data_IF_743968818871
#
_entry.id   IF_743968818871
#
_cell.length_a   1.000
_cell.length_b   1.000
_cell.length_c   1.000
_cell.angle_alpha   90.00
_cell.angle_beta   90.00
_cell.angle_gamma   90.00
#
_symmetry.space_group_name_H-M   'P 1'
#
loop_
_entity.id
_entity.type
_entity.pdbx_description
1 polymer ?
#
# COMPACT_ATOMS: atom_id res chain seq x y z
N UNK A 1 6.40 -5.76 -1.61
CA UNK A 1 5.77 -6.34 -0.54
C UNK A 1 6.01 -7.52 -0.01
N UNK A 2 5.15 -8.60 -0.48
CA UNK A 2 4.94 -10.16 0.05
C UNK A 2 6.34 -10.73 0.38
N UNK A 3 7.28 -10.32 -0.50
CA UNK A 3 8.21 -11.44 -0.47
C UNK A 3 9.55 -10.58 0.56
N UNK A 4 8.92 -9.56 0.87
CA UNK A 4 9.72 -8.68 2.43
C UNK A 4 9.24 -9.06 3.56
N UNK A 5 7.72 -9.44 4.05
CA UNK A 5 7.00 -10.41 4.51
C UNK A 5 8.13 -11.74 5.13
N UNK A 6 7.68 -12.43 3.70
CA UNK A 6 8.28 -13.63 3.62
C UNK A 6 9.82 -13.82 4.20
N UNK A 7 11.00 -12.94 3.67
CA UNK A 7 12.11 -13.12 3.83
C UNK A 7 12.26 -12.72 5.42
N UNK A 8 11.62 -11.79 6.32
CA UNK A 8 11.65 -11.60 7.39
C UNK A 8 11.30 -12.67 8.35
N UNK A 9 10.49 -13.54 7.85
CA UNK A 9 9.80 -14.80 8.94
C UNK A 9 10.95 -15.99 8.43
N UNK A 10 11.81 -16.14 7.45
CA UNK A 10 12.33 -17.43 6.78
C UNK A 10 12.91 -18.26 7.79
N UNK A 11 13.50 -17.76 8.61
CA UNK A 11 14.29 -18.44 9.97
C UNK A 11 13.73 -19.49 10.45
N UNK A 12 14.28 -20.60 10.25
CA UNK A 12 13.38 -21.50 11.18
C UNK A 12 11.94 -22.52 10.39
N UNK A 13 11.81 -21.91 9.28
CA UNK A 13 11.32 -22.92 8.21
C UNK A 13 12.24 -23.35 7.20
N UNK A 14 11.73 -24.62 6.74
CA UNK A 14 12.02 -25.27 5.87
C UNK A 14 12.19 -25.00 4.47
N UNK A 15 13.62 -24.63 4.23
CA UNK A 15 13.76 -23.91 2.27
C UNK A 15 12.30 -24.36 1.59
N UNK A 16 11.82 -25.74 1.58
CA UNK A 16 10.77 -25.95 0.58
C UNK A 16 9.88 -24.82 0.68
N UNK A 17 9.13 -25.22 2.03
CA UNK A 17 7.70 -24.45 2.56
C UNK A 17 7.77 -23.00 1.81
N UNK A 18 8.88 -22.16 2.41
CA UNK A 18 9.31 -20.83 1.77
C UNK A 18 9.57 -20.88 0.31
N UNK A 19 10.00 -21.93 -0.54
CA UNK A 19 9.83 -21.61 -1.78
C UNK A 19 8.38 -21.93 -2.14
N UNK A 20 7.65 -22.33 -1.52
CA UNK A 20 6.33 -22.64 -2.25
C UNK A 20 5.12 -21.36 -1.51
N UNK A 21 6.13 -20.98 -0.86
CA UNK A 21 5.35 -19.20 -0.23
C UNK A 21 5.59 -18.54 -1.52
N UNK A 22 6.49 -18.61 -1.76
CA UNK A 22 6.85 -17.27 -2.90
C UNK A 22 6.07 -17.90 -3.98
N UNK A 23 6.46 -19.02 -4.43
CA UNK A 23 5.34 -19.51 -5.76
C UNK A 23 3.57 -19.29 -5.55
N UNK A 24 3.08 -19.65 -4.92
CA UNK A 24 1.84 -19.29 -4.76
C UNK A 24 1.26 -18.25 -4.05
N UNK A 25 2.07 -17.62 -2.79
CA UNK A 25 1.58 -16.57 -1.82
C UNK A 25 1.79 -15.20 -3.03
N UNK A 26 3.16 -15.03 -4.05
CA UNK A 26 2.88 -13.92 -4.50
C UNK A 26 2.09 -13.53 -5.51
N UNK A 27 1.77 -15.02 -6.46
CA UNK A 27 0.72 -14.58 -7.11
C UNK A 27 -0.93 -14.34 -6.62
N UNK A 28 -1.48 -14.94 -5.71
CA UNK A 28 -2.89 -15.07 -4.69
C UNK A 28 -2.76 -13.10 -4.30
N UNK A 29 -1.20 -12.68 -3.93
CA UNK A 29 -1.81 -11.67 -3.46
C UNK A 29 -1.67 -10.72 -4.48
N UNK A 30 -1.16 -10.79 -5.72
CA UNK A 30 -0.86 -9.96 -7.00
C UNK A 30 -2.40 -9.76 -7.63
N UNK A 31 -2.81 -10.85 -7.55
CA UNK A 31 -4.38 -11.11 -8.14
C UNK A 31 -5.03 -10.29 -7.37
N UNK A 32 -5.22 -10.39 -6.17
CA UNK A 32 -6.43 -10.36 -5.00
C UNK A 32 -5.64 -8.63 -5.17
N UNK A 33 -4.68 -7.93 -5.46
CA UNK A 33 -4.12 -6.28 -5.38
C UNK A 33 -5.05 -5.97 -6.71
N UNK A 34 -4.43 -7.12 -7.83
CA UNK A 34 -5.06 -6.25 -8.84
C UNK A 34 -6.42 -6.07 -9.21
N UNK A 35 -7.55 -7.72 -8.28
CA UNK A 35 -8.63 -7.09 -7.87
C UNK A 35 -9.72 -5.89 -7.39
N UNK A 36 -9.03 -5.62 -6.46
CA UNK A 36 -8.78 -4.30 -5.77
C UNK A 36 -9.22 -2.96 -6.64
N UNK A 37 -7.47 -2.85 -7.25
CA UNK A 37 -7.50 -1.79 -8.58
C UNK A 37 -8.34 -1.60 -9.59
N UNK A 38 -9.19 -2.71 -10.03
CA UNK A 38 -9.95 -2.75 -11.30
C UNK A 38 -11.17 -2.32 -10.24
N UNK A 39 -11.48 -2.60 -8.83
CA UNK A 39 -13.01 -2.10 -8.18
C UNK A 39 -12.47 -0.48 -8.00
N UNK A 40 -11.02 -0.07 -7.90
CA UNK A 40 -11.23 1.34 -7.35
C UNK A 40 -11.29 2.12 -8.81
N UNK A 41 -10.76 1.97 -9.62
CA UNK A 41 -10.80 2.15 -11.22
C UNK A 41 -12.19 1.90 -11.34
N UNK A 42 -13.51 1.30 -11.37
CA UNK A 42 -14.43 1.17 -11.57
C UNK A 42 -15.58 2.36 -10.86
N UNK A 43 -14.95 2.65 -9.53
CA UNK A 43 -15.44 3.84 -9.11
C UNK A 43 -14.78 5.13 -8.98
N UNK A 44 -13.88 4.95 -10.54
CA UNK A 44 -13.66 6.34 -10.98
C UNK A 44 -14.51 6.91 -12.33
N UNK A 45 -14.96 5.56 -12.66
CA UNK A 45 -16.04 5.70 -13.92
C UNK A 45 -16.96 6.64 -13.97
N UNK A 46 -17.56 5.25 -12.21
CA UNK A 46 -19.32 5.75 -11.70
C UNK A 46 -19.45 7.30 -11.67
N UNK A 47 -18.69 8.14 -11.51
CA UNK A 47 -19.11 9.37 -11.51
C UNK A 47 -18.98 10.35 -12.82
N UNK A 48 -19.25 9.43 -13.81
CA UNK A 48 -19.38 10.01 -15.54
C UNK A 48 -20.69 9.91 -15.25
N UNK A 49 -21.35 11.20 -15.69
CA UNK A 49 -22.92 11.83 -15.68
C UNK A 49 -23.57 11.07 -17.43
N UNK A 50 -22.68 10.26 -17.82
CA UNK A 50 -23.20 10.05 -19.71
C UNK A 50 -22.74 8.38 -19.54
N UNK A 51 -24.65 8.37 -20.07
CA UNK A 51 -24.86 6.55 -20.52
C UNK A 51 -24.11 5.67 -20.69
N UNK A 52 -22.53 5.71 -21.64
CA UNK A 52 -21.56 4.78 -22.16
C UNK A 52 -20.95 4.49 -20.98
N UNK A 53 -20.97 4.63 -19.83
CA UNK A 53 -19.62 4.81 -18.71
C UNK A 53 -20.52 3.96 -17.97
N UNK A 54 -21.70 3.61 -17.47
CA UNK A 54 -22.13 2.66 -16.43
C UNK A 54 -21.46 1.06 -16.97
N UNK A 55 -21.56 0.92 -18.11
CA UNK A 55 -21.13 -0.45 -18.74
C UNK A 55 -19.76 -0.49 -18.64
N UNK A 56 -19.09 0.21 -19.00
CA UNK A 56 -17.37 0.28 -18.21
C UNK A 56 -17.34 0.26 -16.76
N UNK A 57 -17.58 0.47 -15.92
CA UNK A 57 -17.67 0.35 -14.45
C UNK A 57 -18.35 -0.87 -14.25
N UNK A 58 -19.65 -1.91 -14.67
CA UNK A 58 -19.57 -2.53 -14.33
C UNK A 58 -18.93 -3.95 -14.70
N UNK A 59 -18.69 -3.78 -16.02
CA UNK A 59 -17.30 -4.91 -16.80
C UNK A 59 -15.89 -4.72 -15.55
N UNK A 60 -15.81 -3.91 -15.29
CA UNK A 60 -14.61 -3.35 -14.33
C UNK A 60 -14.54 -3.95 -13.13
N UNK A 61 -15.73 -3.89 -12.60
CA UNK A 61 -16.19 -4.30 -11.34
C UNK A 61 -16.74 -6.03 -11.60
N UNK A 62 -16.73 -6.53 -12.28
CA UNK A 62 -17.16 -8.17 -12.56
C UNK A 62 -16.29 -8.72 -12.78
N UNK A 63 -14.73 -7.96 -13.53
CA UNK A 63 -13.44 -8.62 -13.88
C UNK A 63 -12.90 -8.60 -12.05
N UNK A 64 -12.85 -7.57 -11.42
CA UNK A 64 -12.82 -7.40 -9.80
C UNK A 64 -13.22 -8.65 -9.17
N UNK A 65 -14.41 -8.94 -9.04
CA UNK A 65 -14.75 -9.60 -8.38
C UNK A 65 -14.27 -11.01 -8.98
N UNK A 66 -14.35 -11.69 -10.11
CA UNK A 66 -13.95 -12.87 -10.69
C UNK A 66 -12.35 -12.96 -10.61
N UNK A 67 -11.39 -12.00 -10.73
CA UNK A 67 -9.89 -11.88 -9.59
C UNK A 67 -10.05 -11.97 -8.23
N UNK A 68 -11.11 -11.59 -7.31
CA UNK A 68 -11.19 -11.93 -5.90
C UNK A 68 -11.50 -13.09 -5.54
N UNK A 69 -12.18 -13.93 -6.26
CA UNK A 69 -12.49 -15.47 -6.29
C UNK A 69 -11.67 -16.50 -6.69
N UNK A 70 -11.01 -15.89 -7.32
CA UNK A 70 -9.66 -16.78 -8.52
C UNK A 70 -8.37 -16.56 -7.00
N UNK A 71 -8.61 -15.74 -6.35
CA UNK A 71 -7.41 -15.43 -5.36
C UNK A 71 -7.50 -16.63 -4.02
N UNK A 72 -9.29 -16.08 -4.01
CA UNK A 72 -9.65 -16.88 -2.37
C UNK A 72 -9.82 -18.28 -2.75
N UNK A 73 -10.14 -18.75 -4.44
CA UNK A 73 -10.22 -20.32 -4.27
C UNK A 73 -8.35 -20.53 -4.75
N UNK A 74 -6.91 -20.17 -4.67
CA UNK A 74 -5.72 -20.57 -4.84
C UNK A 74 -5.61 -20.53 -3.68
N UNK A 75 -6.03 -19.69 -2.72
CA UNK A 75 -5.45 -19.22 -1.36
C UNK A 75 -5.89 -20.61 -0.46
N UNK A 76 -7.59 -20.84 -0.96
CA UNK A 76 -8.09 -22.03 0.30
C UNK A 76 -7.10 -23.73 -0.59
N UNK A 77 -6.91 -23.35 -1.97
CA UNK A 77 -6.25 -24.58 -2.38
C UNK A 77 -4.60 -24.96 -1.63
N UNK A 78 -4.39 -23.41 -1.78
CA UNK A 78 -2.54 -23.20 -1.22
C UNK A 78 -2.40 -23.82 0.00
N UNK A 79 -3.83 -22.74 0.93
CA UNK A 79 -3.76 -23.41 2.48
C UNK A 79 -3.99 -24.63 2.83
N UNK A 80 -5.26 -25.14 2.47
CA UNK A 80 -4.97 -26.91 2.65
C UNK A 80 -3.96 -28.01 2.00
N UNK A 81 -3.44 -27.76 1.16
CA UNK A 81 -2.49 -28.83 0.06
C UNK A 81 -1.15 -28.50 0.98
N UNK A 82 -1.01 -27.33 1.31
CA UNK A 82 0.53 -27.43 2.12
C UNK A 82 0.30 -26.90 3.98
N UNK A 83 -0.70 -27.06 4.82
CA UNK A 83 -1.31 -27.26 5.48
C UNK A 83 -0.35 -26.05 6.10
N UNK A 84 -0.98 -24.65 5.89
CA UNK A 84 -0.78 -23.42 5.98
C UNK A 84 -1.53 -23.21 7.48
N UNK A 85 -1.49 -22.28 8.12
CA UNK A 85 -2.87 -21.20 9.04
C UNK A 85 -3.48 -20.72 8.59
N UNK A 86 -4.80 -20.66 8.79
CA UNK A 86 -6.67 -19.99 8.59
C UNK A 86 -5.73 -19.07 8.74
N UNK A 87 -4.87 -18.28 9.82
CA UNK A 87 -3.96 -16.38 9.01
C UNK A 87 -4.14 -16.20 8.19
N UNK A 88 -3.90 -17.02 6.89
CA UNK A 88 -3.33 -17.03 5.36
C UNK A 88 -5.12 -15.91 5.10
N UNK A 89 -5.72 -16.89 5.34
CA UNK A 89 -7.59 -16.90 4.53
C UNK A 89 -8.09 -15.93 5.48
N UNK A 90 -7.92 -15.67 6.82
CA UNK A 90 -8.41 -14.68 7.02
C UNK A 90 -7.75 -13.15 6.64
N UNK A 91 -6.51 -13.14 6.46
CA UNK A 91 -5.90 -11.92 6.44
C UNK A 91 -6.18 -11.70 4.81
N UNK A 92 -6.87 -12.46 3.79
CA UNK A 92 -7.25 -11.80 2.17
C UNK A 92 -8.49 -11.91 2.97
N UNK A 93 -9.47 -12.35 3.13
CA UNK A 93 -11.05 -11.64 3.77
C UNK A 93 -10.64 -10.26 4.06
N UNK A 94 -10.40 -9.73 5.07
CA UNK A 94 -10.23 -8.57 5.50
C UNK A 94 -9.60 -7.64 4.29
N UNK A 95 -9.17 -7.94 3.70
CA UNK A 95 -8.58 -7.06 2.48
C UNK A 95 -9.49 -7.17 1.23
N UNK A 96 -10.31 -8.26 1.17
CA UNK A 96 -11.53 -8.25 0.85
C UNK A 96 -12.41 -7.43 1.16
N UNK A 97 -12.65 -7.68 2.22
CA UNK A 97 -13.93 -6.95 2.84
C UNK A 97 -13.37 -5.15 3.01
N UNK A 98 -12.29 -4.74 2.86
CA UNK A 98 -11.90 -3.83 2.59
C UNK A 98 -12.14 -3.09 1.36
N UNK A 99 -11.99 -3.97 0.63
CA UNK A 99 -12.69 -3.54 -1.02
C UNK A 99 -14.03 -2.91 -1.06
N UNK A 100 -14.80 -4.18 -0.41
CA UNK A 100 -16.28 -4.37 -0.75
C UNK A 100 -16.70 -2.91 -0.27
N UNK A 101 -16.09 -2.96 1.52
CA UNK A 101 -16.33 -1.40 1.90
C UNK A 101 -16.24 -0.13 1.03
N UNK A 102 -14.92 -0.60 0.36
CA UNK A 102 -14.48 1.03 -0.59
C UNK A 102 -15.96 1.19 -1.55
N UNK A 103 -16.51 0.20 -1.92
CA UNK A 103 -17.88 0.13 -3.03
C UNK A 103 -18.28 1.27 -2.54
N UNK A 104 -19.32 0.52 -1.05
CA UNK A 104 -20.41 0.79 -0.24
C UNK A 104 -20.30 2.38 -0.52
N UNK A 105 -19.05 2.39 0.64
CA UNK A 105 -18.90 4.28 1.03
C UNK A 105 -18.44 5.02 -0.22
N UNK A 106 -17.32 4.82 -0.77
CA UNK A 106 -17.00 5.15 -2.34
C UNK A 106 -17.81 5.67 -2.98
N UNK A 107 -19.59 5.70 -3.09
CA UNK A 107 -20.64 5.68 -4.01
C UNK A 107 -20.54 6.91 -3.81
N UNK A 108 -21.22 7.43 -2.45
CA UNK A 108 -22.32 8.64 -1.51
C UNK A 108 -20.98 9.56 -0.74
N UNK A 109 -19.72 9.32 -0.69
CA UNK A 109 -18.88 10.03 0.27
C UNK A 109 -18.08 11.56 -0.41
N UNK A 110 -18.07 12.54 -0.15
CA UNK A 110 -17.42 13.61 -0.31
C UNK A 110 -15.91 12.98 0.02
N UNK A 111 -15.47 12.02 1.25
CA UNK A 111 -14.19 11.84 1.18
C UNK A 111 -13.77 10.77 0.41
N UNK A 112 -14.64 10.30 -0.89
CA UNK A 112 -14.08 9.19 -1.88
C UNK A 112 -12.59 8.86 -2.50
N UNK A 113 -12.40 10.54 -2.66
CA UNK A 113 -10.87 10.35 -2.83
C UNK A 113 -9.80 9.93 -1.96
N UNK A 114 -9.76 10.06 -0.66
CA UNK A 114 -9.34 10.11 0.36
C UNK A 114 -8.77 8.19 0.82
N UNK A 115 -10.59 7.79 0.80
CA UNK A 115 -10.48 6.75 0.89
C UNK A 115 -10.45 5.64 0.21
N UNK A 116 -9.94 6.25 -1.05
CA UNK A 116 -9.58 5.09 -2.10
C UNK A 116 -8.33 5.33 -2.13
N UNK A 117 -7.47 6.41 -1.86
CA UNK A 117 -6.02 6.03 -1.49
C UNK A 117 -5.55 5.84 -0.55
N UNK A 118 -6.55 5.85 0.84
CA UNK A 118 -6.09 5.23 1.94
C UNK A 118 -6.27 3.60 1.51
N UNK A 119 -6.87 3.20 1.04
CA UNK A 119 -7.19 1.39 0.90
C UNK A 119 -6.45 0.63 -0.30
N UNK A 120 -6.05 1.76 -0.92
CA UNK A 120 -4.79 1.28 -2.30
C UNK A 120 -3.63 1.68 -1.19
N UNK A 121 -2.95 2.18 -0.58
CA UNK A 121 -1.71 2.14 0.48
C UNK A 121 -1.83 0.98 1.30
N UNK A 122 -3.46 0.86 1.96
CA UNK A 122 -2.92 -0.25 2.94
C UNK A 122 -3.11 -1.44 2.45
N UNK A 123 -3.55 -1.80 1.08
CA UNK A 123 -3.59 -2.66 0.32
C UNK A 123 -1.82 -3.26 -0.18
N UNK A 124 -1.25 -2.23 -0.58
CA UNK A 124 0.12 -2.01 -1.32
C UNK A 124 0.56 -2.56 0.08
N UNK A 125 0.78 -2.39 1.18
CA UNK A 125 2.04 -1.89 2.37
C UNK A 125 1.56 -3.42 3.28
N UNK A 126 -0.08 -3.58 3.00
CA UNK A 126 -0.20 -5.42 4.00
C UNK A 126 0.35 -6.08 3.48
N UNK A 127 0.93 -6.60 1.81
CA UNK A 127 1.69 -7.19 1.22
C UNK A 127 2.39 -7.85 2.42
N UNK A 128 3.34 -6.87 3.59
CA UNK A 128 4.55 -6.89 4.41
C UNK A 128 3.88 -8.19 5.43
N UNK A 129 2.56 -8.02 5.82
CA UNK A 129 2.18 -8.92 7.09
C UNK A 129 1.63 -9.84 6.25
N UNK A 130 0.70 -10.28 4.91
CA UNK A 130 0.74 -11.41 4.32
C UNK A 130 1.61 -12.05 4.18
N UNK A 131 2.71 -11.42 4.16
CA UNK A 131 4.14 -12.44 3.30
C UNK A 131 4.52 -13.40 4.25
N UNK A 132 4.42 -12.54 5.90
CA UNK A 132 4.66 -12.56 6.76
C UNK A 132 4.22 -13.84 7.95
N UNK A 133 3.05 -14.03 7.41
CA UNK A 133 1.86 -15.08 8.01
C UNK A 133 1.81 -15.92 7.01
N UNK A 134 2.18 -16.17 6.13
CA UNK A 134 2.71 -17.56 5.12
C UNK A 134 3.36 -18.58 5.68
N UNK A 135 4.69 -17.84 6.30
CA UNK A 135 5.62 -18.26 7.18
C UNK A 135 5.14 -19.04 8.43
N UNK A 136 4.81 -18.02 9.02
CA UNK A 136 4.33 -17.89 11.08
C UNK A 136 3.30 -17.05 11.00
N UNK A 137 2.46 -17.85 12.44
CA UNK A 137 1.50 -17.00 13.07
C UNK A 137 1.90 -15.78 13.99
N UNK A 138 2.96 -15.99 14.25
CA UNK A 138 4.16 -15.34 15.33
C UNK A 138 4.64 -14.10 14.49
N UNK A 139 4.23 -13.20 14.23
CA UNK A 139 4.60 -12.13 12.91
C UNK A 139 5.36 -11.36 13.97
N UNK A 140 7.11 -11.61 13.56
CA UNK A 140 7.79 -9.97 14.81
C UNK A 140 7.21 -8.78 14.65
N UNK A 141 7.41 -8.09 15.83
CA UNK A 141 6.70 -6.76 15.93
C UNK A 141 7.20 -5.55 15.34
N UNK A 142 8.84 -5.97 14.61
CA UNK A 142 9.41 -5.17 13.94
C UNK A 142 8.93 -4.83 12.43
N UNK A 143 8.00 -6.12 11.64
CA UNK A 143 7.17 -6.16 10.41
C UNK A 143 5.62 -5.55 10.35
N UNK A 144 5.22 -5.17 11.96
CA UNK A 144 4.26 -4.22 12.05
C UNK A 144 4.51 -2.96 11.79
N UNK A 145 6.00 -2.17 12.57
CA UNK A 145 6.56 -1.33 12.15
C UNK A 145 7.09 -0.51 10.85
N UNK A 146 7.72 -1.89 9.73
CA UNK A 146 8.24 -1.69 8.63
C UNK A 146 6.90 -1.71 7.69
N UNK A 147 5.32 -1.99 8.12
CA UNK A 147 4.29 -2.13 7.62
C UNK A 147 3.75 -0.78 7.98
N UNK A 148 3.42 -0.17 8.68
CA UNK A 148 3.23 1.22 9.09
C UNK A 148 3.69 2.06 8.64
N UNK A 149 5.24 2.43 8.63
CA UNK A 149 5.99 2.94 7.64
C UNK A 149 5.58 3.04 6.52
N UNK A 150 5.59 1.59 5.81
CA UNK A 150 5.43 1.93 4.75
C UNK A 150 3.80 2.56 3.91
N UNK A 151 3.11 1.94 4.97
CA UNK A 151 1.25 2.62 4.73
C UNK A 151 1.50 4.11 5.01
N UNK A 152 2.31 5.01 6.00
CA UNK A 152 1.97 6.03 6.02
C UNK A 152 3.19 7.07 5.25
N UNK A 153 4.16 6.32 4.82
CA UNK A 153 4.80 6.84 4.07
C UNK A 153 4.10 6.98 2.26
N UNK A 154 3.41 5.87 2.06
CA UNK A 154 3.06 5.58 0.53
C UNK A 154 1.59 6.69 0.45
N UNK A 155 1.28 6.78 1.77
CA UNK A 155 0.12 7.45 2.04
C UNK A 155 -0.04 9.01 1.36
N UNK A 156 1.57 9.98 2.06
CA UNK A 156 1.53 10.67 1.98
C UNK A 156 2.23 11.05 0.65
N UNK A 157 3.22 10.41 0.01
CA UNK A 157 2.77 10.35 -1.25
C UNK A 157 1.82 10.47 -1.98
N UNK A 158 0.69 9.61 -2.14
CA UNK A 158 -0.30 9.46 -3.05
C UNK A 158 -1.35 10.68 -2.47
N UNK A 159 -1.31 10.90 -1.54
CA UNK A 159 -2.17 12.11 -1.00
C UNK A 159 -1.08 13.64 -1.77
N UNK A 160 -0.28 13.86 -1.94
CA UNK A 160 0.75 14.61 -2.12
C UNK A 160 0.88 14.73 -4.13
N UNK A 161 0.78 13.75 -4.54
CA UNK A 161 0.69 12.65 -5.95
C UNK A 161 -0.47 13.65 -6.65
N UNK A 162 -1.68 13.00 -5.67
CA UNK A 162 -2.96 13.06 -6.74
C UNK A 162 -3.86 14.36 -5.86
N UNK A 163 -3.26 15.44 -5.48
CA UNK A 163 -3.44 16.73 -4.84
C UNK A 163 -3.65 17.73 -6.04
N UNK A 164 -4.94 17.97 -6.90
CA UNK A 164 -5.17 18.60 -7.83
C UNK A 164 -6.54 19.65 -7.13
N UNK A 165 -6.11 20.81 -7.13
CA UNK A 165 -7.15 22.03 -6.67
C UNK A 165 -7.33 21.96 -8.14
N UNK A 166 -8.64 21.69 -7.76
CA UNK A 166 -10.36 21.36 -9.03
C UNK A 166 -9.93 20.33 -9.92
N UNK A 167 -11.31 19.64 -9.98
CA UNK A 167 -11.00 19.00 -11.44
C UNK A 167 -10.94 20.02 -12.96
N UNK A 168 -9.78 20.13 -12.97
CA UNK A 168 -9.38 20.28 -14.27
C UNK A 168 -10.00 19.24 -15.33
N UNK A 169 -10.93 19.29 -16.23
CA UNK A 169 -11.20 18.67 -16.86
C UNK A 169 -9.96 18.93 -18.16
N UNK A 170 -9.61 17.43 -17.66
CA UNK A 170 -8.51 17.05 -18.95
C UNK A 170 -9.13 17.08 -20.34
N UNK A 171 -8.15 17.23 -21.45
CA UNK A 171 -8.71 17.76 -22.81
C UNK A 171 -9.83 16.43 -23.37
N UNK A 172 -9.33 15.14 -22.23
CA UNK A 172 -9.86 14.09 -22.59
C UNK A 172 -11.16 13.68 -22.02
N UNK A 173 -11.43 14.35 -20.96
CA UNK A 173 -13.24 14.35 -20.27
C UNK A 173 -12.52 13.59 -18.83
N UNK A 174 -11.51 13.03 -18.54
CA UNK A 174 -11.17 11.96 -17.74
C UNK A 174 -10.80 12.98 -16.18
N UNK A 175 -12.16 12.45 -15.11
CA UNK A 175 -11.72 13.16 -13.85
C UNK A 175 -11.03 12.49 -13.41
N UNK A 176 -9.80 12.75 -12.40
CA UNK A 176 -8.96 12.23 -11.39
C UNK A 176 -9.91 11.90 -10.07
N UNK A 177 -9.43 11.16 -9.73
CA UNK A 177 -9.90 11.27 -8.30
C UNK A 177 -9.19 11.92 -7.71
N UNK A 178 -10.15 13.15 -7.19
CA UNK A 178 -9.40 14.45 -6.19
C UNK A 178 -10.11 14.59 -5.18
N UNK A 179 -8.85 15.13 -4.30
CA UNK A 179 -8.98 15.00 -2.93
C UNK A 179 -10.31 16.69 -2.99
N UNK A 180 -11.46 16.22 -2.63
CA UNK A 180 -11.85 17.09 -1.86
C UNK A 180 -11.88 18.07 -0.87
N UNK A 181 -10.42 17.77 -0.07
CA UNK A 181 -10.12 18.08 1.34
C UNK A 181 -9.35 19.66 0.60
N UNK A 182 -9.59 20.16 1.99
CA UNK A 182 -9.04 21.76 1.83
C UNK A 182 -7.12 21.37 1.73
N UNK A 183 -6.28 22.38 0.94
CA UNK A 183 -4.85 22.15 1.06
C UNK A 183 -4.31 22.07 2.08
N UNK A 184 -4.88 22.57 2.99
CA UNK A 184 -4.18 22.72 4.17
C UNK A 184 -4.15 21.39 5.18
N UNK A 185 -5.30 20.54 5.23
CA UNK A 185 -5.78 19.49 5.75
C UNK A 185 -4.48 18.11 5.59
N UNK A 186 -4.79 18.29 3.40
CA UNK A 186 -4.03 17.83 3.33
C UNK A 186 -2.45 17.74 3.63
N UNK A 187 -1.93 18.67 3.65
CA UNK A 187 -0.48 19.03 3.89
C UNK A 187 -0.28 18.73 5.22
N UNK A 188 -0.84 18.69 6.22
CA UNK A 188 -0.87 18.33 7.72
C UNK A 188 -1.02 16.72 7.90
N UNK A 189 -1.89 16.45 7.27
CA UNK A 189 -1.78 14.61 7.37
C UNK A 189 -1.10 13.97 6.63
N UNK A 190 -0.19 14.90 5.28
CA UNK A 190 1.08 14.45 4.67
C UNK A 190 2.34 14.55 5.76
N UNK A 191 2.12 15.96 6.06
CA UNK A 191 3.36 16.22 6.90
C UNK A 191 3.32 14.76 8.19
N UNK A 192 2.22 15.11 9.39
CA UNK A 192 2.10 13.78 9.82
C UNK A 192 2.55 12.39 10.10
N UNK A 193 2.19 11.67 8.48
CA UNK A 193 2.33 10.72 7.79
C UNK A 193 4.37 10.85 7.93
N UNK A 194 4.85 11.27 7.71
CA UNK A 194 6.12 11.58 6.82
C UNK A 194 6.87 11.56 8.77
N UNK A 195 6.50 12.19 9.72
CA UNK A 195 7.07 11.77 10.78
C UNK A 195 6.41 10.68 11.40
N UNK A 196 5.21 9.77 11.58
CA UNK A 196 5.18 8.54 12.01
C UNK A 196 6.09 7.38 10.75
N UNK A 197 6.30 7.71 9.49
CA UNK A 197 7.37 7.19 8.65
C UNK A 197 8.61 6.86 9.59
N UNK A 198 8.67 8.39 9.70
CA UNK A 198 10.42 8.45 10.23
C UNK A 198 10.75 7.58 11.36
N UNK A 199 9.52 7.08 12.17
CA UNK A 199 9.96 6.85 13.77
C UNK A 199 9.59 5.33 13.36
N UNK A 200 8.53 4.96 12.24
CA UNK A 200 8.26 3.33 12.10
C UNK A 200 9.42 2.31 11.47
N UNK A 201 10.28 3.46 10.66
CA UNK A 201 11.30 3.07 10.11
C UNK A 201 12.78 3.24 11.10
N UNK A 202 12.70 4.04 12.02
CA UNK A 202 13.66 4.04 13.07
C UNK A 202 13.59 3.13 14.06
N UNK A 203 12.68 2.77 14.60
CA UNK A 203 12.11 1.67 15.70
C UNK A 203 12.55 0.34 15.15
N UNK A 204 12.45 -0.38 13.72
CA UNK A 204 13.47 -1.88 13.70
C UNK A 204 14.51 -1.60 13.90
N UNK A 205 15.70 -0.86 14.17
CA UNK A 205 16.70 -1.23 13.95
C UNK A 205 17.22 -1.88 15.31
N UNK A 206 16.65 -0.91 16.11
CA UNK A 206 16.41 -1.37 17.84
C UNK A 206 15.72 -2.69 17.83
N UNK A 207 15.07 -3.84 16.97
CA UNK A 207 14.18 -4.81 17.37
C UNK A 207 15.20 -5.60 16.53
N UNK A 208 16.64 -5.95 16.71
CA UNK A 208 16.60 -6.93 16.27
C UNK A 208 16.74 -7.45 14.95
N UNK A 209 16.53 -6.39 14.13
CA UNK A 209 16.95 -6.86 12.38
C UNK A 209 18.14 -8.26 12.13
N UNK A 210 17.95 -9.20 11.58
CA UNK A 210 18.90 -10.11 11.20
C UNK A 210 19.90 -9.18 10.67
N UNK A 211 19.94 -8.57 9.69
CA UNK A 211 21.18 -7.48 9.50
C UNK A 211 21.14 -6.46 9.61
N UNK A 212 21.47 -6.20 10.93
CA UNK A 212 20.69 -4.16 10.67
C UNK A 212 22.28 -3.46 10.68
N UNK A 213 23.19 -4.37 10.12
CA UNK A 213 23.99 -3.09 9.36
C UNK A 213 23.78 -2.32 7.98
N UNK A 214 23.05 -3.50 6.92
CA UNK A 214 22.85 -3.64 5.81
C UNK A 214 21.65 -2.84 5.44
N UNK A 215 20.62 -2.95 6.72
CA UNK A 215 19.34 -2.04 7.18
C UNK A 215 19.92 -0.91 6.86
N UNK A 216 20.48 -0.51 7.88
CA UNK A 216 21.21 1.07 8.43
C UNK A 216 21.28 1.82 7.53
N UNK A 217 22.31 0.86 6.33
CA UNK A 217 23.34 1.93 5.05
C UNK A 217 21.92 2.62 4.41
N UNK A 218 20.95 1.75 3.68
CA UNK A 218 19.83 2.39 3.07
C UNK A 218 18.84 3.08 4.04
N UNK A 219 18.78 2.72 5.17
CA UNK A 219 17.56 3.54 6.27
C UNK A 219 17.92 4.76 6.44
N UNK A 220 19.25 5.19 6.95
CA UNK A 220 20.08 6.35 6.77
C UNK A 220 19.11 7.28 5.37
N UNK A 221 20.05 7.51 4.67
CA UNK A 221 19.41 7.82 3.29
C UNK A 221 17.91 7.43 3.17
N UNK A 222 17.26 6.80 3.68
CA UNK A 222 15.56 7.08 3.17
C UNK A 222 14.80 7.91 4.06
N UNK A 223 15.62 8.30 5.50
CA UNK A 223 14.92 8.91 6.41
C UNK A 223 15.52 10.61 6.33
N UNK A 224 17.04 11.16 5.95
CA UNK A 224 17.24 11.82 5.59
C UNK A 224 16.49 12.39 4.08
N UNK A 225 16.10 11.94 3.46
CA UNK A 225 15.11 12.09 2.22
C UNK A 225 13.88 12.62 2.68
N UNK A 226 13.18 11.65 4.11
CA UNK A 226 11.73 11.76 4.48
C UNK A 226 12.15 13.70 5.28
N UNK A 227 13.12 13.75 5.73
CA UNK A 227 13.06 14.64 6.51
C UNK A 227 13.50 15.68 5.90
N UNK A 228 13.88 15.92 5.11
CA UNK A 228 14.06 16.51 3.85
C UNK A 228 12.14 17.32 3.29
N UNK A 229 11.90 16.54 2.76
CA UNK A 229 10.74 16.62 2.60
C UNK A 229 9.93 16.83 3.34
N UNK A 230 9.85 16.61 4.76
CA UNK A 230 9.04 17.46 5.82
C UNK A 230 9.72 18.73 5.98
N UNK A 231 11.10 19.13 5.96
CA UNK A 231 11.00 20.81 5.94
C UNK A 231 10.54 21.40 4.73
N UNK A 232 11.13 20.57 3.78
CA UNK A 232 9.95 21.18 2.61
C UNK A 232 8.53 21.76 2.81
N UNK A 233 7.85 21.05 3.26
CA UNK A 233 6.70 20.76 3.95
C UNK A 233 6.06 22.04 4.36
N UNK A 234 7.15 22.07 5.55
CA UNK A 234 6.96 23.33 6.31
C UNK A 234 7.19 24.92 6.10
N UNK A 235 8.74 24.91 5.19
CA UNK A 235 9.11 26.24 4.85
C UNK A 235 8.37 26.74 3.95
N UNK A 236 7.61 25.69 2.86
CA UNK A 236 7.45 26.56 2.05
C UNK A 236 5.19 26.50 1.76
N UNK A 237 5.03 27.71 2.07
CA UNK A 237 3.32 27.97 2.32
C UNK A 237 3.15 27.38 0.78
N UNK A 238 3.00 26.70 0.38
CA UNK A 238 1.89 26.23 -0.91
C UNK A 238 2.41 26.15 -2.04
N UNK A 239 3.36 26.84 -2.23
CA UNK A 239 3.54 27.03 -3.81
C UNK A 239 3.54 25.57 -4.50
N UNK A 240 2.92 25.46 -5.58
CA UNK A 240 2.70 24.02 -6.20
C UNK A 240 4.22 23.84 -6.53
N UNK A 241 5.34 24.59 -7.48
CA UNK A 241 6.22 24.37 -7.58
C UNK A 241 7.26 22.98 -6.90
N UNK A 242 6.69 23.33 -5.72
CA UNK A 242 7.57 22.10 -4.74
C UNK A 242 7.16 20.70 -4.68
N UNK A 243 6.01 20.70 -5.04
CA UNK A 243 5.02 19.41 -4.93
C UNK A 243 5.78 18.16 -6.09
N UNK A 244 6.39 18.23 -6.78
CA UNK A 244 7.02 17.67 -7.89
C UNK A 244 8.17 17.51 -7.17
N UNK A 245 8.85 18.32 -6.55
CA UNK A 245 10.14 18.07 -5.53
C UNK A 245 9.67 16.79 -4.54
N UNK A 246 8.88 17.53 -3.36
CA UNK A 246 8.64 16.36 -2.47
C UNK A 246 8.45 15.15 -2.67
N UNK A 247 7.13 15.01 -4.17
CA UNK A 247 7.02 13.90 -4.51
C UNK A 247 8.06 12.85 -4.78
N UNK A 248 9.06 13.53 -5.66
CA UNK A 248 10.07 12.53 -6.00
C UNK A 248 11.21 12.35 -4.80
N UNK A 249 11.40 13.20 -3.85
CA UNK A 249 11.90 11.99 -2.37
C UNK A 249 11.25 11.73 -2.12
N UNK A 250 9.64 11.47 -1.67
CA UNK A 250 9.20 10.58 -1.18
C UNK A 250 9.53 9.04 -2.27
N UNK A 251 9.28 9.46 -3.02
CA UNK A 251 9.04 8.02 -3.99
C UNK A 251 10.63 7.53 -3.83
N UNK A 252 11.88 8.53 -4.10
CA UNK A 252 13.01 7.79 -3.64
C UNK A 252 12.86 7.18 -2.21
N UNK A 253 12.32 7.66 -1.58
CA UNK A 253 12.79 7.22 0.55
C UNK A 253 11.69 5.83 -0.19
N UNK A 254 10.36 5.87 -0.29
CA UNK A 254 10.34 4.34 -0.89
C UNK A 254 10.84 3.50 -1.25
N UNK A 255 11.49 3.69 -2.20
CA UNK A 255 12.05 2.55 -3.30
C UNK A 255 13.81 2.08 -2.57
N UNK A 256 13.96 3.19 -1.63
CA UNK A 256 15.08 2.70 -0.56
C UNK A 256 14.82 1.92 0.60
N UNK A 257 13.87 2.83 1.47
CA UNK A 257 12.83 1.59 2.18
C UNK A 257 12.74 0.15 1.99
N UNK A 258 12.31 0.14 0.71
CA UNK A 258 12.05 -1.32 0.27
C UNK A 258 13.10 -2.14 0.26
N UNK A 259 13.98 -1.26 -0.51
CA UNK A 259 15.68 -1.90 -0.15
C UNK A 259 16.35 -2.36 1.27
N UNK A 260 16.15 -1.61 1.79
CA UNK A 260 16.68 -1.70 3.33
C UNK A 260 16.18 -2.81 3.97
N UNK A 261 14.64 -2.92 3.74
CA UNK A 261 13.64 -4.26 4.32
C UNK A 261 14.29 -5.69 3.51
N UNK A 262 14.43 -5.48 1.99
CA UNK A 262 14.93 -7.00 1.81
C UNK A 262 16.41 -6.92 2.39
N UNK A 263 17.34 -6.09 2.63
CA UNK A 263 18.61 -6.58 2.71
C UNK A 263 18.81 -6.55 4.28
N UNK A 264 17.68 -6.15 4.98
CA UNK A 264 17.71 -5.94 6.08
C UNK A 264 17.62 -7.72 6.99
N UNK A 265 16.63 -8.26 6.02
CA UNK A 265 16.28 -9.49 6.34
C UNK A 265 17.04 -10.82 5.15
N UNK A 266 18.13 -10.10 4.60
CA UNK A 266 19.38 -10.96 4.21
C UNK A 266 19.91 -11.47 5.26
#
# INVERSE_FOLDING_TARGET
MVLIGISHTRFGIGVGRVNINIIFGLPIFSIMTASGMLIASSLIFMNRETEPTDLKSKKLTLLGVILFLSAVLISIFHTLFYNLNFLNLLLLSILGTLWAFSIYYGKNSEYKGFLVFGIISLSISYGIIYGAALNSFLIPVHIFFLFAGTLTLQLSKDLITNFKKKPEKDINGIFYISLSLDDTKIHRISLLSNLIAILCFLVPYFLNIINSMLYLIFIIPTLLLIAIAVILHMLMNTEKSYYKTIRLLLRASLFLSILAMILGSV
#
